data_IF_580328764304
#
_entry.id   IF_580328764304
#
_cell.length_a   1.000
_cell.length_b   1.000
_cell.length_c   1.000
_cell.angle_alpha   90.00
_cell.angle_beta   90.00
_cell.angle_gamma   90.00
#
_symmetry.space_group_name_H-M   'P 1'
#
loop_
_entity.id
_entity.type
_entity.pdbx_description
1 polymer ?
#
# COMPACT_ATOMS: atom_id res chain seq x y z
N UNK A 1 -24.65 -10.08 50.50
CA UNK A 1 -23.34 -10.48 50.39
C UNK A 1 -21.93 -9.51 50.39
N UNK A 2 -21.96 -9.07 49.07
CA UNK A 2 -20.99 -8.13 48.58
C UNK A 2 -20.55 -7.05 49.75
N UNK A 3 -21.63 -6.02 50.15
CA UNK A 3 -21.25 -5.17 51.55
C UNK A 3 -20.62 -5.69 52.27
N UNK A 4 -21.02 -7.06 53.13
CA UNK A 4 -20.27 -7.31 54.15
C UNK A 4 -18.83 -7.57 54.28
N UNK A 5 -18.63 -8.79 52.53
CA UNK A 5 -17.27 -8.93 52.41
C UNK A 5 -16.18 -7.95 52.39
N UNK A 6 -16.94 -6.56 52.02
CA UNK A 6 -16.09 -5.06 51.58
C UNK A 6 -15.82 -4.88 53.04
N UNK A 7 -16.52 -5.05 54.14
CA UNK A 7 -16.00 -4.44 55.40
C UNK A 7 -15.24 -5.26 55.73
N UNK A 8 -14.98 -7.02 55.73
CA UNK A 8 -14.23 -7.39 56.13
C UNK A 8 -13.20 -7.15 55.37
N UNK A 9 -12.98 -6.85 54.42
CA UNK A 9 -11.79 -6.62 53.10
C UNK A 9 -11.14 -5.45 53.75
N UNK A 10 -11.42 -4.67 53.81
CA UNK A 10 -10.95 -2.98 54.43
C UNK A 10 -10.64 -3.01 55.77
N UNK A 11 -9.79 -3.98 56.13
CA UNK A 11 -9.32 -3.48 57.39
C UNK A 11 -7.54 -3.14 57.26
N UNK A 12 -7.40 -2.31 58.48
CA UNK A 12 -6.30 -1.47 58.72
C UNK A 12 -5.10 -2.50 58.38
N UNK A 13 -5.16 -3.53 58.82
CA UNK A 13 -3.96 -4.89 58.37
C UNK A 13 -3.84 -5.10 56.77
N UNK A 14 -4.86 -5.28 56.42
CA UNK A 14 -5.01 -5.72 55.01
C UNK A 14 -4.42 -4.33 54.08
N UNK A 15 -4.57 -3.50 54.22
CA UNK A 15 -4.08 -1.87 53.71
C UNK A 15 -2.70 -1.64 54.16
N UNK A 16 -2.20 -1.93 55.17
CA UNK A 16 -1.14 -2.03 55.82
C UNK A 16 -0.26 -3.02 54.38
N UNK A 17 -0.24 -4.16 54.72
CA UNK A 17 0.06 -5.32 54.14
C UNK A 17 0.27 -5.00 52.73
N UNK A 18 -0.91 -4.30 51.84
CA UNK A 18 -0.97 -3.84 50.14
C UNK A 18 -0.05 -2.77 50.51
N UNK A 19 0.02 -2.11 50.94
CA UNK A 19 1.52 -0.81 50.75
C UNK A 19 2.51 -1.11 51.22
N UNK A 20 2.90 -2.28 52.10
CA UNK A 20 4.06 -3.51 52.34
C UNK A 20 4.52 -3.89 50.92
N UNK A 21 3.68 -4.65 50.35
CA UNK A 21 4.00 -5.56 49.38
C UNK A 21 4.40 -4.39 48.13
N UNK A 22 3.84 -3.47 47.90
CA UNK A 22 4.39 -2.50 47.04
C UNK A 22 5.49 -2.03 47.35
N UNK A 23 5.95 -1.91 48.16
CA UNK A 23 7.31 -1.28 49.10
C UNK A 23 7.22 0.38 48.90
N UNK A 24 6.29 0.95 49.16
CA UNK A 24 5.63 2.37 49.35
C UNK A 24 5.59 2.70 50.81
N UNK A 25 5.07 1.75 51.75
CA UNK A 25 5.42 1.96 53.06
C UNK A 25 6.10 0.71 53.91
N UNK A 26 7.15 0.71 54.22
CA UNK A 26 7.93 1.50 54.49
C UNK A 26 8.53 2.22 53.05
N UNK A 27 9.50 2.97 52.66
CA UNK A 27 9.65 2.87 50.98
C UNK A 27 10.86 2.24 50.97
N UNK A 28 10.99 0.72 50.16
CA UNK A 28 11.75 -0.26 49.69
C UNK A 28 11.68 -0.20 48.34
N UNK A 29 12.22 0.17 47.39
CA UNK A 29 12.27 -0.07 46.03
C UNK A 29 12.97 -1.55 45.43
N UNK A 30 13.73 -1.79 46.24
CA UNK A 30 14.12 -3.54 46.26
C UNK A 30 13.16 -4.56 45.90
N UNK A 31 12.07 -4.23 47.13
CA UNK A 31 10.78 -5.29 47.38
C UNK A 31 9.77 -4.70 45.85
N UNK A 32 9.75 -4.05 45.17
CA UNK A 32 8.87 -3.96 43.85
C UNK A 32 10.28 -4.68 42.87
N UNK A 33 11.37 -3.93 42.74
CA UNK A 33 12.53 -4.51 41.78
C UNK A 33 12.35 -6.13 41.88
N UNK A 34 12.42 -6.95 42.78
CA UNK A 34 12.04 -8.16 43.26
C UNK A 34 11.10 -9.13 42.67
N UNK A 35 9.90 -8.24 42.90
CA UNK A 35 8.48 -9.26 42.03
C UNK A 35 8.96 -8.60 40.17
N UNK A 36 9.38 -7.49 40.08
CA UNK A 36 9.71 -7.54 38.45
C UNK A 36 10.74 -8.31 37.89
N UNK A 37 11.00 -9.28 38.38
CA UNK A 37 11.59 -10.58 37.33
C UNK A 37 11.27 -9.92 36.40
N UNK A 38 11.12 -9.51 35.17
CA UNK A 38 11.49 -9.44 34.13
C UNK A 38 12.48 -10.48 33.95
N UNK A 39 12.45 -11.35 33.08
CA UNK A 39 13.68 -12.11 32.92
C UNK A 39 14.59 -11.59 31.74
N UNK A 40 14.61 -10.67 31.89
CA UNK A 40 15.91 -9.98 31.10
C UNK A 40 16.99 -11.17 30.75
N UNK A 41 16.70 -12.03 29.63
CA UNK A 41 17.98 -13.00 29.80
C UNK A 41 18.93 -12.23 29.38
N UNK A 42 20.15 -11.53 30.09
CA UNK A 42 21.10 -11.78 30.26
C UNK A 42 21.52 -12.96 29.76
N UNK A 43 22.15 -13.37 28.53
CA UNK A 43 22.82 -13.80 28.01
C UNK A 43 24.49 -13.91 28.50
N UNK A 44 24.89 -14.59 29.03
CA UNK A 44 26.24 -14.89 30.06
C UNK A 44 27.19 -13.99 28.69
N UNK A 45 27.91 -13.24 29.00
CA UNK A 45 29.35 -12.79 28.09
C UNK A 45 29.83 -14.37 27.45
N UNK A 46 29.11 -15.25 27.01
CA UNK A 46 30.03 -15.96 26.32
C UNK A 46 31.27 -15.51 25.36
N UNK A 47 32.67 -15.55 25.60
CA UNK A 47 34.08 -15.19 24.86
C UNK A 47 33.57 -15.07 23.60
N UNK A 48 33.73 -13.96 23.39
CA UNK A 48 33.71 -13.52 21.64
C UNK A 48 34.52 -14.37 20.88
N UNK A 49 33.55 -15.31 20.06
CA UNK A 49 33.82 -15.84 18.83
C UNK A 49 32.96 -14.47 18.14
N UNK A 50 33.19 -14.59 16.96
CA UNK A 50 32.53 -13.91 15.44
C UNK A 50 32.08 -14.70 14.81
N UNK A 51 31.13 -15.20 15.45
CA UNK A 51 30.35 -15.72 14.63
C UNK A 51 29.33 -14.92 13.91
N UNK A 52 29.29 -14.95 13.00
CA UNK A 52 28.91 -13.96 11.84
C UNK A 52 27.15 -14.13 11.60
N UNK A 53 26.78 -14.55 12.99
CA UNK A 53 25.51 -14.40 12.97
C UNK A 53 24.75 -13.03 13.43
N UNK A 54 24.48 -12.01 12.57
CA UNK A 54 23.42 -11.02 12.25
C UNK A 54 22.39 -10.85 13.58
N UNK A 55 22.90 -10.34 15.02
CA UNK A 55 22.08 -10.00 15.91
C UNK A 55 21.60 -8.75 15.66
N UNK A 56 20.42 -9.28 14.51
CA UNK A 56 19.97 -8.33 14.13
C UNK A 56 19.25 -6.94 15.27
N UNK A 57 19.90 -6.02 16.20
CA UNK A 57 19.34 -5.33 17.28
C UNK A 57 17.94 -4.73 16.73
N UNK A 58 16.68 -4.95 17.28
CA UNK A 58 15.67 -5.19 17.04
C UNK A 58 15.81 -3.18 16.92
N UNK A 59 15.44 -2.88 15.69
CA UNK A 59 15.56 -1.64 15.30
C UNK A 59 13.77 -0.98 15.01
N UNK A 60 13.15 -0.20 15.32
CA UNK A 60 11.36 0.05 15.77
C UNK A 60 11.48 0.98 14.28
N UNK A 61 12.22 0.33 13.40
CA UNK A 61 11.70 1.33 12.08
C UNK A 61 10.88 0.97 11.24
N UNK A 62 9.67 1.79 10.88
CA UNK A 62 8.55 1.49 9.83
C UNK A 62 8.64 0.79 9.05
N UNK A 63 7.84 -0.32 8.78
CA UNK A 63 8.02 -1.83 7.58
C UNK A 63 7.22 -1.10 6.45
N UNK A 64 8.34 -1.51 5.62
CA UNK A 64 7.85 -0.40 4.11
C UNK A 64 7.12 -1.79 3.44
N UNK A 65 7.37 -2.79 3.67
CA UNK A 65 6.17 -4.42 2.84
C UNK A 65 5.67 -5.05 4.00
N UNK A 66 4.57 -5.64 3.20
CA UNK A 66 4.30 -6.67 4.31
C UNK A 66 4.45 -7.99 5.09
N UNK A 67 5.73 -8.42 4.12
CA UNK A 67 6.76 -9.58 5.02
C UNK A 67 7.40 -8.61 6.06
N UNK A 68 7.65 -7.89 6.00
CA UNK A 68 9.08 -6.76 7.08
C UNK A 68 7.95 -6.71 8.32
N UNK A 69 6.43 -6.48 8.54
CA UNK A 69 5.60 -5.84 9.13
C UNK A 69 5.28 -7.38 9.96
N UNK A 70 5.17 -8.29 9.02
CA UNK A 70 4.75 -9.83 9.70
C UNK A 70 6.01 -10.43 10.44
N UNK A 71 7.23 -9.61 10.21
CA UNK A 71 8.51 -10.06 10.57
C UNK A 71 8.74 -9.88 12.01
N UNK A 72 8.27 -8.46 11.99
CA UNK A 72 8.49 -7.27 12.86
C UNK A 72 7.32 -8.20 13.89
N UNK A 73 6.21 -8.17 13.67
CA UNK A 73 4.98 -8.64 14.58
C UNK A 73 4.95 -9.84 15.10
N UNK A 74 6.01 -10.66 14.76
CA UNK A 74 5.76 -12.12 15.12
C UNK A 74 7.58 -11.85 16.26
N UNK A 75 7.98 -10.83 16.19
CA UNK A 75 8.77 -10.11 16.74
C UNK A 75 8.63 -10.03 18.45
N UNK A 76 7.97 -9.22 18.25
CA UNK A 76 7.00 -8.23 18.95
C UNK A 76 6.19 -9.63 19.78
N UNK A 77 5.51 -10.17 19.16
CA UNK A 77 4.65 -11.48 20.07
C UNK A 77 5.37 -12.06 21.16
N UNK A 78 6.55 -12.24 20.62
CA UNK A 78 7.85 -13.49 21.26
C UNK A 78 8.27 -12.64 22.25
N UNK A 79 8.74 -11.15 22.12
CA UNK A 79 9.30 -10.75 22.95
C UNK A 79 8.33 -10.35 24.29
N UNK A 80 6.70 -10.21 24.14
CA UNK A 80 6.06 -9.64 24.84
C UNK A 80 5.42 -11.23 24.99
N UNK A 81 5.30 -12.25 24.76
CA UNK A 81 5.32 -13.83 25.19
C UNK A 81 3.99 -13.83 25.03
N UNK A 82 3.44 -12.94 23.91
CA UNK A 82 1.77 -12.89 23.48
C UNK A 82 1.62 -14.38 22.76
N UNK A 83 1.53 -15.30 22.82
CA UNK A 83 1.65 -16.45 23.01
C UNK A 83 0.15 -16.82 22.75
N UNK A 84 -0.22 -18.27 21.83
CA UNK A 84 -1.22 -18.69 21.60
C UNK A 84 -2.25 -19.07 23.04
N UNK A 85 -1.76 -18.80 24.09
CA UNK A 85 -2.38 -18.89 25.05
C UNK A 85 -2.97 -18.16 25.84
N UNK A 86 -4.24 -17.85 25.82
CA UNK A 86 -5.47 -16.79 26.59
C UNK A 86 -4.80 -16.08 28.04
N UNK A 87 -4.20 -15.01 26.64
CA UNK A 87 -4.55 -13.74 27.90
C UNK A 87 -5.33 -13.23 27.91
N UNK A 88 -6.23 -12.98 29.29
CA UNK A 88 -6.87 -12.82 29.03
C UNK A 88 -6.95 -10.71 29.37
N UNK A 89 -6.01 -10.21 28.56
CA UNK A 89 -5.67 -9.06 28.31
C UNK A 89 -5.88 -8.75 27.40
N UNK A 90 -6.62 -7.50 27.19
CA UNK A 90 -7.12 -6.78 25.73
C UNK A 90 -6.07 -6.51 24.60
N UNK A 91 -4.56 -6.46 25.37
CA UNK A 91 -3.83 -5.95 24.45
C UNK A 91 -3.45 -6.65 23.40
N UNK A 92 -3.75 -7.79 23.75
CA UNK A 92 -3.39 -8.87 22.32
C UNK A 92 -4.37 -8.83 20.83
N UNK A 93 -5.55 -8.72 21.23
CA UNK A 93 -6.58 -8.48 20.09
C UNK A 93 -6.46 -7.43 19.45
N UNK A 94 -6.16 -6.49 20.22
CA UNK A 94 -6.10 -4.55 19.50
C UNK A 94 -4.73 -4.75 18.87
N UNK A 95 -3.50 -5.79 19.42
CA UNK A 95 -2.29 -5.79 18.58
C UNK A 95 -2.13 -6.57 17.38
N UNK A 96 -3.61 -7.74 17.21
CA UNK A 96 -3.59 -8.06 16.10
C UNK A 96 -4.53 -7.14 15.30
N UNK A 97 -5.53 -6.68 15.84
CA UNK A 97 -6.64 -5.72 15.09
C UNK A 97 -5.19 -4.56 13.87
N UNK A 98 -4.20 -3.93 14.98
CA UNK A 98 -3.37 -3.27 14.24
C UNK A 98 -2.63 -3.86 13.31
N UNK A 99 -2.36 -5.14 13.47
CA UNK A 99 -1.19 -5.90 12.47
C UNK A 99 -2.12 -5.83 10.80
N UNK A 100 -3.65 -6.33 11.34
CA UNK A 100 -4.05 -6.38 10.16
C UNK A 100 -4.53 -5.15 9.27
N UNK A 101 -4.92 -4.01 10.05
CA UNK A 101 -5.34 -2.55 9.63
C UNK A 101 -4.39 -2.51 8.97
N UNK A 102 -2.64 -2.30 9.35
CA UNK A 102 -1.76 -2.49 8.64
C UNK A 102 -1.31 -3.05 7.19
N UNK A 103 -1.73 -4.17 6.83
CA UNK A 103 -1.06 -5.25 6.17
C UNK A 103 -2.70 -4.41 4.72
N UNK A 104 -3.72 -4.36 5.46
CA UNK A 104 -5.27 -3.92 4.44
C UNK A 104 -4.32 -2.06 3.71
N UNK A 105 -4.01 -1.40 4.61
CA UNK A 105 -3.47 -0.05 4.00
C UNK A 105 -1.81 -0.41 3.01
N UNK A 106 -1.59 -1.30 3.69
CA UNK A 106 -0.23 -1.41 2.78
C UNK A 106 -0.34 -2.01 1.17
N UNK A 107 -1.26 -3.11 1.37
CA UNK A 107 -2.09 -3.53 0.14
C UNK A 107 -2.63 -2.64 -0.87
N UNK A 108 -3.68 -1.56 -0.35
CA UNK A 108 -4.27 -0.61 -0.98
C UNK A 108 -3.65 0.71 -1.30
N UNK A 109 -2.24 0.91 -0.62
CA UNK A 109 -1.01 1.86 -0.75
C UNK A 109 -0.44 1.08 -2.39
N UNK A 110 -0.48 0.06 -2.45
CA UNK A 110 0.64 -0.88 -3.51
C UNK A 110 -0.81 -0.45 -4.50
N UNK A 111 -2.06 -1.09 -4.18
CA UNK A 111 -2.70 -0.83 -5.59
C UNK A 111 -2.96 0.54 -6.33
N UNK A 112 -3.35 1.91 -5.36
CA UNK A 112 -3.28 3.08 -5.52
C UNK A 112 -2.25 3.58 -6.55
N UNK A 113 -1.15 3.28 -6.24
CA UNK A 113 0.52 3.41 -6.81
C UNK A 113 0.32 3.05 -7.59
N UNK A 114 -0.23 2.07 -8.34
CA UNK A 114 -0.17 1.64 -9.75
C UNK A 114 -1.29 2.10 -10.57
N UNK A 115 -2.48 2.41 -9.68
CA UNK A 115 -3.26 2.48 -11.02
C UNK A 115 -3.06 4.45 -10.89
N UNK A 116 -2.75 4.94 -10.27
CA UNK A 116 -2.25 6.45 -10.25
C UNK A 116 -1.07 6.42 -11.57
N UNK A 117 0.15 5.71 -11.45
CA UNK A 117 1.03 5.34 -12.32
C UNK A 117 -0.18 5.18 -13.73
N UNK A 118 -0.71 4.44 -14.13
CA UNK A 118 -1.57 4.08 -15.02
C UNK A 118 -2.06 4.86 -15.86
N UNK A 119 -2.95 6.02 -14.49
CA UNK A 119 -3.66 6.96 -14.95
C UNK A 119 -2.88 8.45 -15.54
N UNK A 120 -1.21 8.63 -15.36
CA UNK A 120 -0.60 9.57 -15.18
C UNK A 120 -0.25 9.21 -16.65
N UNK A 121 0.21 7.49 -17.27
CA UNK A 121 0.27 7.69 -18.48
C UNK A 121 -0.43 7.93 -19.25
N UNK A 122 -1.88 7.79 -19.26
CA UNK A 122 -3.06 7.88 -20.02
C UNK A 122 -3.40 9.52 -20.06
N UNK A 123 -3.04 10.11 -19.20
CA UNK A 123 -3.29 11.16 -19.24
C UNK A 123 -1.90 12.10 -19.72
N UNK A 124 -0.38 11.26 -19.88
CA UNK A 124 0.57 11.86 -21.13
C UNK A 124 -0.06 11.75 -22.21
N UNK A 125 -0.40 10.33 -22.26
CA UNK A 125 -0.81 10.12 -23.88
C UNK A 125 -1.99 11.19 -24.41
N UNK A 126 -3.28 11.42 -23.46
CA UNK A 126 -4.32 12.45 -24.25
C UNK A 126 -3.94 13.42 -24.02
N UNK A 127 -2.66 14.37 -23.19
CA UNK A 127 -2.06 15.43 -23.29
C UNK A 127 -1.04 15.73 -24.42
N UNK A 128 -0.32 15.20 -24.77
CA UNK A 128 0.49 14.69 -26.30
C UNK A 128 -0.93 14.67 -27.28
N UNK A 129 -1.76 13.86 -27.69
CA UNK A 129 -3.00 14.25 -28.50
C UNK A 129 -3.84 14.90 -28.66
N UNK A 130 -3.79 15.94 -27.72
CA UNK A 130 -4.76 16.85 -27.31
C UNK A 130 -3.63 18.47 -27.79
N UNK A 131 -2.41 18.29 -27.58
CA UNK A 131 -1.65 19.44 -28.42
C UNK A 131 -1.12 19.39 -29.58
N UNK A 132 -1.07 18.20 -30.14
CA UNK A 132 -0.80 17.80 -31.66
C UNK A 132 -2.28 18.43 -32.56
N UNK A 133 -2.98 18.02 -31.55
CA UNK A 133 -4.36 18.17 -32.64
C UNK A 133 -4.95 19.87 -32.76
N UNK A 134 -4.21 20.33 -31.18
CA UNK A 134 -4.38 22.07 -30.94
C UNK A 134 -3.56 22.75 -31.99
N UNK A 135 -2.40 22.37 -32.26
CA UNK A 135 -1.19 22.27 -32.87
C UNK A 135 -1.61 22.35 -34.55
N UNK A 136 -2.08 20.80 -34.84
CA UNK A 136 -2.84 21.07 -36.29
C UNK A 136 -3.58 22.12 -36.32
N UNK A 137 -4.75 22.42 -35.36
CA UNK A 137 -5.47 23.20 -36.25
C UNK A 137 -5.35 24.40 -35.71
N UNK A 138 -3.95 24.95 -35.46
CA UNK A 138 -3.41 26.22 -35.24
C UNK A 138 -2.31 26.31 -36.67
N UNK A 139 -2.06 25.69 -36.88
CA UNK A 139 -1.36 25.60 -38.43
C UNK A 139 -2.58 25.18 -39.82
N UNK A 140 -3.53 24.98 -39.53
CA UNK A 140 -4.70 25.42 -40.06
C UNK A 140 -5.23 26.18 -39.92
N UNK A 141 -4.40 27.26 -40.29
CA UNK A 141 -4.79 28.58 -40.47
C UNK A 141 -6.32 28.81 -41.59
N UNK A 142 -7.17 29.22 -41.35
CA UNK A 142 -8.59 29.29 -42.56
C UNK A 142 -8.15 29.28 -43.96
N UNK A 143 -7.97 28.08 -44.37
CA UNK A 143 -7.73 27.92 -45.63
C UNK A 143 -8.30 28.71 -46.34
N UNK A 144 -8.01 29.91 -46.78
CA UNK A 144 -8.57 31.18 -47.80
C UNK A 144 -9.21 30.40 -49.18
N UNK A 145 -10.25 31.08 -49.72
CA UNK A 145 -10.76 30.45 -50.79
C UNK A 145 -10.40 30.32 -51.97
N UNK A 146 -8.91 31.31 -52.15
CA UNK A 146 -7.98 31.25 -52.96
C UNK A 146 -6.83 30.18 -52.57
N UNK A 147 -6.35 30.04 -51.81
CA UNK A 147 -5.40 29.25 -51.06
C UNK A 147 -6.44 27.47 -52.12
N UNK A 148 -7.49 27.12 -51.88
CA UNK A 148 -7.93 26.51 -51.79
C UNK A 148 -8.13 25.76 -52.93
N UNK A 149 -8.49 26.56 -53.80
CA UNK A 149 -8.31 27.12 -55.67
C UNK A 149 -7.57 26.30 -56.51
N UNK A 150 -5.95 27.22 -55.89
CA UNK A 150 -4.66 27.09 -56.40
C UNK A 150 -4.54 25.41 -56.14
N UNK A 151 -4.34 25.12 -55.13
CA UNK A 151 -4.48 23.29 -54.83
C UNK A 151 -5.25 22.47 -55.43
N UNK A 152 -6.73 23.26 -55.72
CA UNK A 152 -7.33 22.45 -56.89
C UNK A 152 -6.91 22.17 -58.24
N UNK A 153 -6.24 23.74 -58.69
CA UNK A 153 -5.76 23.71 -59.86
C UNK A 153 -4.14 23.12 -59.87
N UNK A 154 -3.45 22.99 -58.94
CA UNK A 154 -2.14 22.08 -58.65
C UNK A 154 -2.45 20.42 -58.83
N UNK A 155 -3.42 20.02 -58.72
CA UNK A 155 -3.66 18.45 -59.20
C UNK A 155 -3.43 17.97 -60.75
N UNK A 156 -2.67 17.60 -61.30
CA UNK A 156 -2.31 17.28 -62.31
C UNK A 156 -3.58 16.25 -62.92
N UNK A 157 -3.99 16.77 -64.43
CA UNK A 157 -4.83 15.97 -64.54
C UNK A 157 -3.95 14.82 -65.40
N UNK A 158 -3.63 13.92 -65.22
CA UNK A 158 -3.04 12.73 -64.97
C UNK A 158 -3.40 11.83 -64.92
N UNK A 159 -4.75 10.83 -65.16
CA UNK A 159 -4.57 9.86 -65.67
C UNK A 159 -5.96 9.44 -66.38
N UNK A 160 -6.04 10.33 -67.96
CA UNK A 160 -6.48 8.80 -68.69
C UNK A 160 -5.94 7.89 -68.80
N UNK A 161 -7.14 6.46 -68.62
CA UNK A 161 -6.39 4.92 -68.51
C UNK A 161 -6.22 4.71 -69.92
N UNK A 162 -5.40 3.54 -70.29
CA UNK A 162 -5.01 3.41 -71.28
C UNK A 162 -6.19 2.32 -71.31
N UNK A 163 -6.30 2.38 -73.28
CA UNK A 163 -7.41 1.36 -73.43
C UNK A 163 -7.13 0.37 -72.92
N UNK A 164 -8.10 -0.55 -73.00
CA UNK A 164 -8.11 -2.03 -72.29
C UNK A 164 -7.62 -3.08 -73.26
N UNK A 165 -6.21 -4.22 -73.06
CA UNK A 165 -6.10 -5.03 -73.87
C UNK A 165 -7.09 -6.14 -73.74
N UNK A 166 -7.75 -7.05 -75.22
CA UNK A 166 -8.88 -7.54 -75.54
C UNK A 166 -8.80 -8.84 -74.48
N UNK A 167 -10.12 -9.17 -73.86
CA UNK A 167 -10.57 -10.02 -73.60
C UNK A 167 -10.22 -9.89 -71.51
N UNK A 168 -11.13 -9.29 -71.07
CA UNK A 168 -11.63 -9.98 -69.91
C UNK A 168 -13.02 -9.10 -69.07
N UNK A 169 -14.15 -9.24 -69.02
CA UNK A 169 -15.42 -8.70 -68.82
C UNK A 169 -15.46 -7.59 -67.72
N UNK A 170 -16.44 -6.91 -67.77
CA UNK A 170 -16.27 -5.49 -66.43
C UNK A 170 -16.55 -6.32 -65.33
N UNK A 171 -15.63 -6.36 -64.75
CA UNK A 171 -16.39 -6.91 -63.27
C UNK A 171 -16.78 -5.59 -62.26
N UNK A 172 -17.88 -5.74 -62.29
CA UNK A 172 -18.66 -4.58 -61.12
C UNK A 172 -18.23 -4.54 -60.04
N UNK A 173 -18.76 -3.39 -59.53
CA UNK A 173 -17.93 -2.76 -58.27
C UNK A 173 -19.56 -3.63 -57.14
N UNK A 174 -18.77 -3.96 -56.33
CA UNK A 174 -19.36 -4.96 -54.77
C UNK A 174 -20.50 -3.72 -54.29
N UNK A 175 -21.81 -3.45 -54.82
CA UNK A 175 -22.70 -2.97 -54.36
C UNK A 175 -23.23 -3.24 -52.53
N UNK A 176 -22.41 -2.20 -52.05
CA UNK A 176 -22.53 -2.13 -50.33
C UNK A 176 -24.14 -2.48 -50.00
N UNK A 177 -24.57 -3.84 -49.09
CA UNK A 177 -25.73 -3.83 -48.67
C UNK A 177 -26.17 -2.68 -47.66
N UNK A 178 -27.66 -2.64 -47.99
CA UNK A 178 -28.55 -1.29 -47.00
C UNK A 178 -28.70 -1.71 -45.69
N UNK A 179 -28.81 -0.69 -45.05
CA UNK A 179 -28.65 -0.73 -43.41
C UNK A 179 -30.38 -0.98 -42.89
N UNK A 180 -29.94 -2.53 -42.28
CA UNK A 180 -31.80 -2.92 -42.00
C UNK A 180 -32.26 -2.22 -40.97
N UNK A 181 -33.64 -1.74 -41.07
CA UNK A 181 -34.45 -0.70 -40.22
C UNK A 181 -34.92 -1.65 -39.18
#
# INVERSE_FOLDING_TARGET
MLYSVRIQTYTTQNIKSGFSHTGIVPYNLQKVLSQLQIAVREATPASIRPSTSSSSTWSPKTPYNARTLEKQAKSVKRSLNMGDLDSNSPSCPAFNQLIKGSLVVMHQAAILARENHNLREANDILQKRRTRRTKALQADGILTVAEGRELAQELPEEAQPPPPPNGSAPLQPAQRALPRA
#
